data_IF_820417545893
#
_entry.id   IF_820417545893
#
_cell.length_a   1.000
_cell.length_b   1.000
_cell.length_c   1.000
_cell.angle_alpha   90.00
_cell.angle_beta   90.00
_cell.angle_gamma   90.00
#
_symmetry.space_group_name_H-M   'P 1'
#
loop_
_entity.id
_entity.type
_entity.pdbx_description
1 polymer ?
#
# COMPACT_ATOMS: atom_id res chain seq x y z
N UNK A 1 -7.31 6.05 29.02
CA UNK A 1 -8.03 5.73 27.48
C UNK A 1 -7.22 6.63 26.64
N UNK A 2 -8.42 7.70 26.65
CA UNK A 2 -7.44 8.62 25.78
C UNK A 2 -6.23 9.10 25.89
N UNK A 3 -5.54 9.27 27.00
CA UNK A 3 -3.82 9.14 27.01
C UNK A 3 -2.90 8.69 26.20
N UNK A 4 -3.61 7.16 26.78
CA UNK A 4 -3.13 6.12 26.15
C UNK A 4 -3.11 5.63 24.06
N UNK A 5 -4.21 6.34 23.95
CA UNK A 5 -4.04 6.63 22.46
C UNK A 5 -3.22 7.24 21.86
N UNK A 6 -3.15 8.72 22.31
CA UNK A 6 -2.07 9.45 21.93
C UNK A 6 -0.29 8.67 22.45
N UNK A 7 -0.03 8.13 23.47
CA UNK A 7 1.04 7.44 23.76
C UNK A 7 1.30 6.63 22.44
N UNK A 8 0.73 5.95 22.12
CA UNK A 8 -0.02 4.79 21.26
C UNK A 8 0.81 5.63 19.76
N UNK A 9 0.04 6.49 19.39
CA UNK A 9 0.19 7.32 18.26
C UNK A 9 1.69 8.09 18.33
N UNK A 10 2.11 8.70 19.04
CA UNK A 10 3.23 9.40 18.93
C UNK A 10 4.47 8.36 19.08
N UNK A 11 4.47 6.77 19.91
CA UNK A 11 5.67 5.68 19.49
C UNK A 11 5.14 4.95 18.23
N UNK A 12 3.60 4.73 17.38
CA UNK A 12 3.36 4.54 16.15
C UNK A 12 4.79 5.49 15.03
N UNK A 13 4.66 6.88 15.26
CA UNK A 13 5.33 7.78 14.88
C UNK A 13 6.88 7.47 14.76
N UNK A 14 7.26 7.42 16.19
CA UNK A 14 8.98 7.36 16.15
C UNK A 14 9.58 5.97 15.57
N UNK A 15 8.62 4.89 15.89
CA UNK A 15 8.61 3.50 14.81
C UNK A 15 8.63 4.10 13.71
N UNK A 16 7.88 4.24 12.40
CA UNK A 16 7.88 4.97 11.51
C UNK A 16 9.05 5.37 10.75
N UNK A 17 9.19 6.56 11.46
CA UNK A 17 10.64 7.10 11.26
C UNK A 17 11.67 6.86 11.62
N UNK A 18 12.42 5.74 12.71
CA UNK A 18 13.11 4.85 12.29
C UNK A 18 13.32 3.86 11.34
N UNK A 19 12.28 2.89 11.37
CA UNK A 19 12.06 2.09 10.34
C UNK A 19 12.19 2.54 8.71
N UNK A 20 11.48 3.56 8.33
CA UNK A 20 11.72 4.21 6.98
C UNK A 20 11.64 5.57 6.77
N UNK A 21 12.00 6.51 8.06
CA UNK A 21 12.20 7.81 8.21
C UNK A 21 14.18 7.91 7.86
N UNK A 22 14.66 7.21 8.25
CA UNK A 22 16.51 7.08 8.00
C UNK A 22 17.27 6.52 6.97
N UNK A 23 16.17 6.83 6.09
CA UNK A 23 16.92 6.70 4.29
C UNK A 23 17.06 8.66 4.38
N UNK A 24 16.84 9.28 4.52
CA UNK A 24 17.01 10.82 3.93
C UNK A 24 17.93 11.27 5.44
N UNK A 25 18.32 10.73 6.60
CA UNK A 25 18.91 11.85 7.90
C UNK A 25 20.23 11.10 7.90
N UNK A 26 20.94 10.82 6.48
CA UNK A 26 22.38 10.98 6.38
C UNK A 26 23.19 12.17 6.27
N UNK A 27 22.39 13.14 6.98
CA UNK A 27 23.13 14.60 6.58
C UNK A 27 22.80 15.63 7.53
N UNK A 28 22.54 15.57 8.67
CA UNK A 28 22.60 16.97 9.67
C UNK A 28 23.41 16.90 10.39
N UNK A 29 24.59 17.52 10.47
CA UNK A 29 25.41 17.76 11.77
C UNK A 29 25.59 19.38 11.52
N UNK A 30 24.80 20.28 11.85
CA UNK A 30 25.36 21.48 11.99
C UNK A 30 27.10 21.83 11.96
N UNK A 31 27.85 22.82 11.23
CA UNK A 31 29.00 23.11 11.95
C UNK A 31 28.49 25.08 11.92
N UNK A 32 28.37 25.51 13.09
CA UNK A 32 28.41 26.96 13.32
C UNK A 32 30.03 27.48 13.02
N UNK A 33 29.81 28.30 11.43
CA UNK A 33 30.60 28.93 11.47
C UNK A 33 30.28 29.70 9.53
N UNK A 34 29.95 31.07 10.45
CA UNK A 34 29.63 32.07 9.63
C UNK A 34 31.44 32.67 9.07
N UNK A 35 31.71 33.35 8.03
CA UNK A 35 32.77 34.35 7.52
C UNK A 35 32.74 33.13 5.68
N UNK A 36 32.47 33.91 4.60
CA UNK A 36 32.99 33.92 3.34
C UNK A 36 32.46 34.50 2.41
N UNK A 37 32.57 35.92 1.98
CA UNK A 37 31.62 36.58 0.97
C UNK A 37 32.75 35.42 -0.36
N UNK A 38 31.61 35.59 -1.44
CA UNK A 38 31.98 35.76 -2.54
C UNK A 38 30.90 36.31 -4.00
N UNK A 39 31.14 36.23 -5.15
CA UNK A 39 30.48 37.69 -5.63
C UNK A 39 29.27 37.64 -6.89
N UNK A 40 28.20 37.93 -6.61
CA UNK A 40 26.78 38.40 -7.91
C UNK A 40 27.70 39.09 -9.10
N UNK A 41 27.37 38.26 -10.33
CA UNK A 41 26.77 38.68 -11.60
C UNK A 41 26.12 37.65 -12.63
N UNK A 42 25.97 38.17 -13.97
CA UNK A 42 24.62 38.93 -14.35
C UNK A 42 23.60 37.79 -15.37
N UNK A 43 22.58 38.48 -15.69
CA UNK A 43 21.67 38.07 -16.00
C UNK A 43 21.47 37.67 -18.00
N UNK A 44 20.93 37.20 -18.46
CA UNK A 44 21.15 37.19 -19.92
C UNK A 44 19.85 36.62 -20.63
N UNK A 45 19.35 36.59 -22.09
CA UNK A 45 17.80 36.31 -22.09
C UNK A 45 17.83 35.00 -23.45
N UNK A 46 16.76 34.71 -23.72
CA UNK A 46 15.76 33.82 -24.43
C UNK A 46 16.62 32.68 -25.66
N UNK A 47 16.32 31.78 -25.66
CA UNK A 47 15.71 31.06 -26.79
C UNK A 47 14.48 29.96 -26.86
N UNK A 48 13.89 29.44 -27.66
CA UNK A 48 13.53 28.20 -27.38
C UNK A 48 13.68 27.40 -28.69
N UNK A 49 13.68 26.10 -27.70
CA UNK A 49 14.07 24.74 -28.17
C UNK A 49 12.98 23.63 -28.22
N UNK A 50 12.47 23.09 -28.95
CA UNK A 50 11.37 21.73 -28.71
C UNK A 50 12.65 20.30 -28.66
N UNK A 51 11.22 19.73 -27.84
CA UNK A 51 10.88 18.21 -27.27
C UNK A 51 10.00 17.90 -26.77
N UNK A 52 9.20 17.12 -27.34
CA UNK A 52 9.12 15.81 -27.47
C UNK A 52 8.26 14.86 -26.43
N UNK A 53 7.43 14.33 -26.13
CA UNK A 53 6.93 13.22 -25.68
C UNK A 53 7.25 13.21 -24.48
N UNK A 54 6.83 12.52 -23.65
CA UNK A 54 6.99 11.77 -22.28
C UNK A 54 5.98 12.15 -21.21
N UNK A 55 4.64 11.41 -21.18
CA UNK A 55 3.96 10.89 -20.53
C UNK A 55 4.69 10.22 -18.64
N UNK A 56 5.43 11.09 -18.19
CA UNK A 56 6.31 10.60 -17.14
C UNK A 56 5.26 10.67 -15.80
N UNK A 57 4.40 9.79 -15.84
CA UNK A 57 3.87 9.44 -14.81
C UNK A 57 5.05 9.37 -13.66
N UNK A 58 5.06 9.07 -12.26
CA UNK A 58 6.09 8.55 -11.06
C UNK A 58 7.34 8.97 -11.22
N UNK A 59 6.44 10.35 -10.50
CA UNK A 59 6.75 11.63 -9.37
C UNK A 59 6.16 10.68 -8.27
N UNK A 60 6.78 9.69 -7.40
CA UNK A 60 6.23 9.03 -6.19
C UNK A 60 5.26 9.61 -5.30
N UNK A 61 3.70 9.01 -5.73
CA UNK A 61 2.70 9.05 -5.13
C UNK A 61 3.10 7.67 -3.79
N UNK A 62 4.53 8.00 -3.26
CA UNK A 62 4.25 7.29 -1.94
C UNK A 62 3.58 7.93 -0.75
N UNK A 63 2.28 8.51 -1.29
CA UNK A 63 1.82 8.87 -0.25
C UNK A 63 0.11 7.56 -0.52
N UNK A 64 -0.52 7.39 0.35
CA UNK A 64 -1.16 6.82 0.32
C UNK A 64 -1.76 6.28 -1.14
N UNK A 65 -1.72 4.92 -1.06
CA UNK A 65 -2.61 3.73 -1.83
C UNK A 65 -4.40 3.84 -1.36
N UNK A 66 -4.71 4.38 -2.46
CA UNK A 66 -6.52 3.95 -2.24
C UNK A 66 -6.92 2.25 -1.94
N UNK A 67 -8.10 2.17 -0.96
CA UNK A 67 -8.36 1.23 -1.05
C UNK A 67 -8.65 0.30 -1.92
N UNK A 68 -9.32 0.59 -3.20
CA UNK A 68 -9.21 -0.13 -4.19
C UNK A 68 -7.53 -0.58 -5.02
N UNK A 69 -6.61 0.17 -5.06
CA UNK A 69 -5.49 -0.37 -5.01
C UNK A 69 -4.43 -1.06 -4.47
N UNK A 70 -5.08 -0.82 -2.78
CA UNK A 70 -4.70 -1.86 -2.14
C UNK A 70 -5.42 -3.29 -2.49
N UNK A 71 -6.37 -3.34 -2.23
CA UNK A 71 -6.75 -4.68 -2.68
C UNK A 71 -6.81 -5.20 -3.64
N UNK A 72 -6.33 -4.59 -4.86
CA UNK A 72 -6.32 -4.51 -5.89
C UNK A 72 -4.68 -5.07 -6.25
N UNK A 73 -3.78 -4.82 -5.44
CA UNK A 73 -2.50 -5.16 -5.25
C UNK A 73 -2.29 -6.58 -4.43
N UNK A 74 -3.16 -6.24 -3.66
CA UNK A 74 -3.05 -7.90 -2.76
C UNK A 74 -3.41 -8.87 -3.68
N UNK A 75 -4.51 -8.87 -4.52
CA UNK A 75 -5.14 -10.04 -5.08
C UNK A 75 -3.94 -10.11 -6.63
N UNK A 76 -2.79 -9.47 -6.99
CA UNK A 76 -2.18 -9.59 -7.51
C UNK A 76 -0.96 -10.53 -7.00
N UNK A 77 -0.94 -10.45 -5.90
CA UNK A 77 -0.35 -11.28 -4.74
C UNK A 77 -0.71 -12.31 -4.52
N UNK A 78 -2.43 -12.65 -4.77
CA UNK A 78 -2.52 -14.18 -4.93
C UNK A 78 -3.60 -14.38 -3.26
N UNK A 79 -3.94 -13.10 -2.77
CA UNK A 79 -5.01 -13.07 -1.82
C UNK A 79 -6.30 -13.57 -1.89
N UNK A 80 -6.50 -13.35 -3.29
CA UNK A 80 -7.99 -13.97 -3.56
C UNK A 80 -7.92 -15.35 -3.16
N UNK A 81 -7.01 -16.13 -3.93
CA UNK A 81 -6.92 -17.59 -4.09
C UNK A 81 -6.13 -18.12 -2.48
N UNK A 82 -5.96 -17.37 -1.91
CA UNK A 82 -4.78 -17.70 -0.66
C UNK A 82 -6.70 -18.15 0.33
N UNK A 83 -7.35 -17.07 0.06
CA UNK A 83 -8.47 -16.91 1.15
C UNK A 83 -9.44 -17.85 0.68
N UNK A 84 -9.53 -18.03 -0.51
CA UNK A 84 -10.62 -19.59 -0.89
C UNK A 84 -9.82 -20.59 -0.26
N UNK A 85 -8.15 -21.01 -0.87
CA UNK A 85 -7.88 -21.89 -0.87
C UNK A 85 -8.34 -22.42 0.93
N UNK A 86 -8.18 -21.03 2.23
CA UNK A 86 -8.42 -21.41 3.28
C UNK A 86 -9.93 -21.14 3.84
N UNK A 87 -10.63 -20.58 3.48
CA UNK A 87 -12.23 -20.98 3.94
C UNK A 87 -12.48 -22.75 3.18
N UNK A 88 -12.08 -23.03 2.48
CA UNK A 88 -12.40 -24.24 1.81
C UNK A 88 -11.81 -25.58 2.76
N UNK A 89 -10.42 -25.64 3.47
CA UNK A 89 -9.34 -26.82 4.14
C UNK A 89 -9.19 -25.75 5.54
N UNK A 90 -9.68 -24.58 6.12
CA UNK A 90 -9.66 -24.69 7.52
C UNK A 90 -10.20 -25.76 8.54
N UNK A 91 -8.80 -26.26 9.53
CA UNK A 91 -9.38 -26.52 10.60
C UNK A 91 -9.92 -26.13 11.61
N UNK A 92 -9.54 -24.83 11.87
CA UNK A 92 -9.71 -24.37 13.18
C UNK A 92 -11.16 -22.84 12.75
N UNK A 93 -11.78 -22.58 13.50
CA UNK A 93 -13.14 -22.01 13.58
C UNK A 93 -12.26 -20.90 13.50
N UNK A 94 -10.95 -20.53 14.17
CA UNK A 94 -10.57 -19.03 14.20
C UNK A 94 -10.11 -18.96 12.82
N UNK A 95 -9.50 -19.59 12.06
CA UNK A 95 -8.85 -19.65 10.94
C UNK A 95 -9.93 -19.30 10.10
N UNK A 96 -11.30 -19.77 10.02
CA UNK A 96 -12.13 -20.06 9.26
C UNK A 96 -12.75 -18.29 9.34
N UNK A 97 -12.61 -17.88 10.53
CA UNK A 97 -13.34 -16.28 11.11
C UNK A 97 -12.39 -15.23 10.00
N UNK A 98 -11.04 -15.74 10.55
CA UNK A 98 -10.18 -14.66 10.01
C UNK A 98 -10.46 -14.27 8.76
N UNK A 99 -10.21 -15.67 7.67
CA UNK A 99 -10.61 -15.64 6.71
C UNK A 99 -11.70 -14.90 5.49
N UNK A 100 -12.93 -15.07 6.08
CA UNK A 100 -14.15 -14.62 6.26
C UNK A 100 -13.84 -12.97 6.16
N UNK A 101 -13.43 -12.78 7.04
CA UNK A 101 -13.03 -11.06 7.42
C UNK A 101 -12.38 -10.66 6.57
N UNK A 102 -11.18 -11.55 5.83
CA UNK A 102 -10.08 -10.76 4.73
C UNK A 102 -10.85 -10.84 3.68
N UNK A 103 -11.72 -11.87 3.31
CA UNK A 103 -12.63 -11.78 2.44
C UNK A 103 -13.43 -10.34 1.89
N UNK A 104 -13.92 -10.06 3.33
CA UNK A 104 -14.94 -9.38 3.32
C UNK A 104 -14.35 -7.84 2.74
N UNK A 105 -12.87 -7.88 3.39
CA UNK A 105 -12.09 -6.55 3.29
C UNK A 105 -11.84 -6.60 1.95
N UNK A 106 -11.28 -7.25 0.95
CA UNK A 106 -10.64 -7.23 -0.20
C UNK A 106 -12.11 -7.20 -0.74
N UNK A 107 -13.31 -7.34 -0.37
CA UNK A 107 -14.86 -6.98 -1.30
C UNK A 107 -15.06 -5.64 -0.86
N UNK A 108 -14.93 -5.20 0.23
CA UNK A 108 -15.00 -3.90 1.08
C UNK A 108 -15.14 -2.97 0.10
N UNK A 109 -16.53 -2.10 -0.69
CA UNK A 109 -16.64 -1.02 -1.39
C UNK A 109 -16.82 -1.46 -3.18
N UNK A 110 -17.09 -3.02 -3.00
CA UNK A 110 -17.55 -3.37 -4.25
C UNK A 110 -16.71 -3.38 -5.53
N UNK A 111 -15.21 -4.05 -5.34
CA UNK A 111 -14.15 -3.99 -6.06
C UNK A 111 -14.66 -4.85 -7.34
N UNK A 112 -14.89 -4.30 -8.60
CA UNK A 112 -15.05 -5.44 -9.74
C UNK A 112 -13.66 -6.67 -10.20
N UNK A 113 -12.81 -6.33 -9.84
CA UNK A 113 -11.70 -6.76 -10.34
C UNK A 113 -11.15 -7.78 -9.64
N UNK A 114 -11.34 -7.93 -8.46
CA UNK A 114 -11.71 -9.06 -7.00
C UNK A 114 -12.77 -9.79 -7.05
N UNK A 115 -13.96 -9.13 -7.29
CA UNK A 115 -14.99 -9.41 -7.62
C UNK A 115 -14.51 -10.62 -8.80
N UNK A 116 -14.79 -10.36 -9.89
CA UNK A 116 -14.05 -11.32 -10.93
C UNK A 116 -12.96 -12.12 -10.38
N UNK A 117 -11.81 -11.92 -9.65
CA UNK A 117 -11.09 -13.03 -9.35
C UNK A 117 -11.27 -14.21 -8.71
N UNK A 118 -12.60 -13.84 -7.63
CA UNK A 118 -12.98 -14.88 -6.94
C UNK A 118 -14.11 -15.54 -7.63
N UNK A 119 -14.62 -15.37 -8.80
CA UNK A 119 -15.83 -15.67 -9.49
C UNK A 119 -14.89 -16.79 -10.42
N UNK A 120 -13.80 -16.12 -11.54
CA UNK A 120 -12.95 -17.48 -11.35
C UNK A 120 -11.96 -18.19 -11.38
N UNK A 121 -12.02 -18.14 -9.86
CA UNK A 121 -11.41 -19.26 -9.25
C UNK A 121 -12.08 -20.31 -8.36
N UNK A 122 -13.59 -19.72 -8.47
CA UNK A 122 -14.22 -20.42 -7.99
C UNK A 122 -15.39 -21.57 -8.83
N UNK A 123 -15.33 -20.78 -10.06
CA UNK A 123 -15.91 -21.49 -11.20
C UNK A 123 -14.65 -22.44 -12.43
N UNK A 124 -13.42 -21.93 -12.03
CA UNK A 124 -12.58 -22.64 -13.23
C UNK A 124 -12.47 -23.86 -12.28
N UNK A 125 -12.44 -24.30 -11.72
CA UNK A 125 -12.28 -25.87 -10.65
C UNK A 125 -13.12 -26.15 -10.21
N UNK A 126 -14.26 -26.17 -10.53
CA UNK A 126 -15.51 -26.91 -9.77
C UNK A 126 -15.68 -27.22 -8.35
N UNK A 127 -14.78 -25.92 -7.99
CA UNK A 127 -14.82 -26.03 -6.18
C UNK A 127 -15.72 -25.30 -5.42
N UNK A 128 -16.52 -24.56 -6.22
CA UNK A 128 -17.53 -24.13 -5.51
C UNK A 128 -18.76 -24.91 -4.80
N UNK A 129 -18.83 -26.15 -5.33
CA UNK A 129 -19.56 -27.16 -4.47
C UNK A 129 -19.43 -27.11 -2.82
N UNK A 130 -17.83 -27.69 -2.95
CA UNK A 130 -17.37 -27.92 -1.91
C UNK A 130 -17.21 -26.31 -0.38
N UNK A 131 -16.44 -25.03 -1.28
CA UNK A 131 -17.04 -23.51 -0.84
C UNK A 131 -18.18 -23.53 -0.05
N UNK A 132 -19.38 -23.64 -0.87
CA UNK A 132 -20.62 -23.57 0.00
C UNK A 132 -21.49 -24.50 0.54
N UNK A 133 -20.60 -26.07 0.49
CA UNK A 133 -20.93 -26.42 2.11
C UNK A 133 -19.86 -26.18 3.37
N UNK A 134 -19.26 -25.89 3.48
CA UNK A 134 -18.56 -25.23 4.65
C UNK A 134 -19.34 -24.13 5.06
N UNK A 135 -20.38 -23.23 4.39
CA UNK A 135 -21.23 -22.49 5.26
C UNK A 135 -22.51 -23.23 5.15
N UNK A 136 -23.08 -24.37 5.28
CA UNK A 136 -24.22 -25.24 5.50
C UNK A 136 -23.96 -26.24 6.43
#
# INVERSE_FOLDING_TARGET
QLEDQKRGEALRQILVNRYYGNIRSGGRRESLTSFGNGPLSPAGPNKPGGAGGGSGSSSTNRGEMSLTEVQCHLDKEGASNLVIDLIMNATSDRVFHESILLAIALLEGGNTIIQHSFFCRLMEDKKSEKFFKVFL
#
